data_IF_531793231314
#
_entry.id   IF_531793231314
#
_cell.length_a   1.000
_cell.length_b   1.000
_cell.length_c   1.000
_cell.angle_alpha   90.00
_cell.angle_beta   90.00
_cell.angle_gamma   90.00
#
_symmetry.space_group_name_H-M   'P 1'
#
loop_
_entity.id
_entity.type
_entity.pdbx_description
1 polymer ?
#
# COMPACT_ATOMS: atom_id res chain seq x y z
N UNK A 1 0.96 33.67 -31.16
CA UNK A 1 0.84 33.32 -29.95
C UNK A 1 -0.26 33.47 -28.94
N UNK A 2 -0.67 32.08 -28.99
CA UNK A 2 -2.43 31.84 -28.49
C UNK A 2 -2.40 32.26 -27.18
N UNK A 3 -2.35 33.67 -26.34
CA UNK A 3 -2.75 34.20 -24.63
C UNK A 3 -3.90 33.25 -24.08
N UNK A 4 -4.12 31.85 -25.15
CA UNK A 4 -5.72 31.19 -23.86
C UNK A 4 -5.22 29.65 -23.86
N UNK A 5 -3.77 28.96 -23.71
CA UNK A 5 -3.28 28.18 -23.22
C UNK A 5 -3.74 28.18 -21.61
N UNK A 6 -5.33 28.43 -21.37
CA UNK A 6 -5.73 28.11 -19.82
C UNK A 6 -4.78 26.67 -19.74
N UNK A 7 -4.14 26.58 -18.85
CA UNK A 7 -3.67 25.03 -18.00
C UNK A 7 -4.73 24.66 -18.00
N UNK A 8 -5.31 23.81 -18.85
CA UNK A 8 -6.25 22.81 -18.10
C UNK A 8 -5.59 21.52 -16.70
N UNK A 9 -6.57 21.90 -15.90
CA UNK A 9 -6.63 20.90 -14.75
C UNK A 9 -5.57 19.71 -15.08
N UNK A 10 -4.20 19.50 -14.39
CA UNK A 10 -3.49 18.17 -15.25
C UNK A 10 -4.24 17.09 -14.44
N UNK A 11 -4.80 16.14 -15.65
CA UNK A 11 -5.39 15.09 -15.96
C UNK A 11 -4.93 14.00 -15.04
N UNK A 12 -5.93 13.14 -14.20
CA UNK A 12 -5.72 12.25 -13.85
C UNK A 12 -4.63 11.31 -14.16
N UNK A 13 -3.52 10.56 -13.53
CA UNK A 13 -2.39 9.77 -14.34
C UNK A 13 -1.95 9.06 -13.44
N UNK A 14 -1.30 7.73 -13.78
CA UNK A 14 -0.15 7.42 -13.32
C UNK A 14 1.25 7.48 -12.67
N UNK A 15 1.72 7.83 -12.10
CA UNK A 15 3.14 8.36 -11.53
C UNK A 15 4.34 7.88 -11.86
N UNK A 16 5.42 8.23 -11.52
CA UNK A 16 6.79 7.79 -11.76
C UNK A 16 6.73 6.46 -10.62
N UNK A 17 6.32 7.23 -9.51
CA UNK A 17 6.25 5.89 -8.26
C UNK A 17 6.04 4.74 -8.42
N UNK A 18 4.91 4.59 -9.37
CA UNK A 18 4.42 3.47 -9.94
C UNK A 18 5.65 2.38 -9.54
N UNK A 19 5.23 1.30 -8.75
CA UNK A 19 6.26 0.03 -8.76
C UNK A 19 6.48 -0.57 -10.09
N UNK A 20 5.72 -0.35 -10.67
CA UNK A 20 6.23 -1.20 -12.45
C UNK A 20 6.67 -0.76 -12.97
N UNK A 21 6.36 0.84 -12.92
CA UNK A 21 7.31 1.88 -13.41
C UNK A 21 8.72 2.09 -12.59
N UNK A 22 9.07 1.81 -11.81
CA UNK A 22 10.09 1.26 -11.14
C UNK A 22 11.24 0.38 -11.23
N UNK A 23 10.58 -0.62 -11.43
CA UNK A 23 10.84 -2.23 -11.33
C UNK A 23 10.24 -2.86 -11.98
N UNK A 24 11.48 -3.26 -13.40
CA UNK A 24 11.07 -4.16 -14.43
C UNK A 24 10.17 -5.42 -14.07
N UNK A 25 10.79 -6.30 -12.75
CA UNK A 25 9.75 -7.12 -12.60
C UNK A 25 8.94 -7.45 -11.52
N UNK A 26 8.05 -5.77 -10.84
CA UNK A 26 6.67 -5.69 -10.38
C UNK A 26 5.65 -6.34 -10.77
N UNK A 27 4.80 -6.80 -10.10
CA UNK A 27 4.05 -7.72 -10.05
C UNK A 27 2.78 -7.00 -9.21
N UNK A 28 2.83 -5.72 -8.60
CA UNK A 28 2.15 -5.01 -8.19
C UNK A 28 0.28 -4.85 -9.55
N UNK A 29 -0.48 -4.93 -8.38
CA UNK A 29 -1.94 -4.58 -9.20
C UNK A 29 -2.91 -3.95 -8.45
N UNK A 30 -2.88 -3.73 -7.03
CA UNK A 30 -3.40 -3.26 -6.13
C UNK A 30 -4.74 -1.97 -7.14
N UNK A 31 -4.00 -1.41 -7.62
CA UNK A 31 -5.40 -0.08 -7.50
C UNK A 31 -5.82 -0.34 -9.09
N UNK A 32 -5.46 -1.60 -9.79
CA UNK A 32 -6.31 -2.20 -10.91
C UNK A 32 -7.60 -2.89 -10.39
N UNK A 33 -6.78 -4.25 -9.46
CA UNK A 33 -7.83 -5.19 -9.02
C UNK A 33 -9.19 -4.28 -7.87
N UNK A 34 -9.07 -3.49 -7.79
CA UNK A 34 -9.38 -2.48 -6.64
C UNK A 34 -10.37 -1.30 -7.42
N UNK A 35 -9.95 -1.22 -8.72
CA UNK A 35 -10.80 -0.30 -9.18
C UNK A 35 -12.23 -0.67 -10.02
N UNK A 36 -13.32 0.07 -9.41
CA UNK A 36 -14.79 -0.46 -9.27
C UNK A 36 -15.50 -0.27 -11.29
N UNK A 37 -14.79 0.79 -11.28
CA UNK A 37 -15.33 1.43 -12.61
C UNK A 37 -14.05 0.38 -13.91
N UNK A 38 -13.18 0.11 -13.69
CA UNK A 38 -12.08 -0.51 -14.19
C UNK A 38 -11.33 0.65 -15.25
N UNK A 39 -11.51 1.76 -14.40
CA UNK A 39 -10.99 2.84 -15.26
C UNK A 39 -9.07 2.66 -15.84
N UNK A 40 -8.66 1.75 -14.36
CA UNK A 40 -7.48 1.10 -14.49
C UNK A 40 -7.01 -0.34 -15.05
N UNK A 41 -5.94 -0.40 -16.09
CA UNK A 41 -5.93 -1.31 -16.29
C UNK A 41 -4.17 -1.76 -16.80
N UNK A 42 -4.00 -3.11 -16.27
CA UNK A 42 -2.50 -3.36 -16.78
C UNK A 42 -2.34 -3.69 -18.33
N UNK A 43 -1.55 -2.91 -19.31
CA UNK A 43 -0.75 -2.97 -20.16
C UNK A 43 0.55 -2.92 -20.81
N UNK A 44 0.93 -3.74 -21.13
CA UNK A 44 2.76 -4.10 -21.10
C UNK A 44 3.88 -3.81 -19.99
N UNK A 45 2.98 -4.26 -19.00
CA UNK A 45 3.70 -4.06 -17.61
C UNK A 45 3.21 -2.82 -17.21
N UNK A 46 2.90 -1.64 -17.68
CA UNK A 46 2.39 -0.28 -17.23
C UNK A 46 1.07 -0.11 -16.97
N UNK A 47 0.88 0.68 -15.54
CA UNK A 47 -0.49 0.94 -15.38
C UNK A 47 -1.39 1.83 -16.16
N UNK A 48 -2.43 2.14 -16.60
CA UNK A 48 -2.72 2.86 -17.42
C UNK A 48 -4.33 3.21 -16.80
N UNK A 49 -4.59 4.18 -16.82
CA UNK A 49 -5.47 5.02 -15.84
C UNK A 49 -6.82 5.78 -17.10
N UNK A 50 -7.56 5.41 -17.45
CA UNK A 50 -8.54 6.01 -18.69
C UNK A 50 -9.98 6.99 -18.03
N UNK A 51 -9.36 8.32 -18.22
CA UNK A 51 -9.84 9.23 -17.58
C UNK A 51 -11.32 9.14 -17.68
N UNK A 52 -11.80 9.38 -18.63
CA UNK A 52 -13.02 8.72 -19.38
C UNK A 52 -13.56 7.93 -18.32
N UNK A 53 -13.63 6.64 -18.21
CA UNK A 53 -13.91 5.47 -17.51
C UNK A 53 -13.49 6.00 -15.73
N UNK A 54 -12.86 7.27 -15.36
CA UNK A 54 -12.65 7.39 -13.82
C UNK A 54 -13.67 7.85 -13.19
N UNK A 55 -14.39 7.64 -12.53
CA UNK A 55 -15.55 8.21 -11.55
C UNK A 55 -15.38 8.76 -10.74
N UNK A 56 -13.88 9.16 -10.39
CA UNK A 56 -13.49 9.84 -8.94
C UNK A 56 -13.86 9.35 -7.19
N UNK A 57 -13.98 8.31 -7.47
CA UNK A 57 -14.15 7.61 -6.33
C UNK A 57 -13.04 7.68 -5.42
N UNK A 58 -11.65 7.48 -5.65
CA UNK A 58 -10.70 7.86 -4.85
C UNK A 58 -10.07 6.24 -3.95
N UNK A 59 -10.68 5.23 -4.50
CA UNK A 59 -10.04 4.01 -4.14
C UNK A 59 -9.01 3.57 -4.27
N UNK A 60 -8.56 3.68 -5.86
CA UNK A 60 -6.69 4.01 -5.97
C UNK A 60 -6.11 5.01 -5.10
N UNK A 61 -6.25 5.87 -4.50
CA UNK A 61 -4.97 6.58 -3.70
C UNK A 61 -5.07 5.54 -2.28
N UNK A 62 -6.27 5.33 -2.28
CA UNK A 62 -5.82 4.31 -0.50
C UNK A 62 -5.45 3.31 -0.79
N UNK A 63 -5.44 2.60 -1.67
CA UNK A 63 -4.89 0.92 -1.94
C UNK A 63 -3.58 1.40 -2.45
N UNK A 64 -2.87 2.38 -2.64
CA UNK A 64 -1.68 2.21 -3.72
C UNK A 64 -0.53 2.43 -2.58
N UNK A 65 0.42 1.16 -2.50
CA UNK A 65 1.29 1.10 -1.25
C UNK A 65 2.44 2.55 -1.78
N UNK A 66 2.62 2.65 -3.47
CA UNK A 66 4.02 3.43 -3.47
C UNK A 66 3.21 4.65 -3.76
N UNK A 67 2.15 5.01 -3.48
CA UNK A 67 1.02 6.56 -3.71
C UNK A 67 1.60 7.17 -5.14
N UNK A 68 1.18 6.59 -5.84
CA UNK A 68 1.67 6.77 -7.35
C UNK A 68 0.79 7.18 -8.19
N UNK A 69 -0.37 7.61 -7.58
CA UNK A 69 -1.62 8.17 -8.64
C UNK A 69 -1.56 9.80 -8.40
N UNK A 70 -1.39 10.41 -9.40
CA UNK A 70 -1.52 11.94 -9.62
C UNK A 70 -2.23 12.73 -10.17
N UNK A 71 -2.78 14.25 -9.48
CA UNK A 71 -3.79 14.67 -10.62
C UNK A 71 -5.33 13.91 -10.08
N UNK A 72 -5.42 13.08 -8.73
CA UNK A 72 -6.80 12.78 -7.99
C UNK A 72 -6.73 13.06 -6.95
N UNK A 73 -8.01 13.59 -6.90
CA UNK A 73 -7.85 14.23 -4.98
C UNK A 73 -9.05 12.95 -4.69
N UNK A 74 -8.93 13.01 -3.30
CA UNK A 74 -9.99 11.99 -2.71
C UNK A 74 -11.13 12.39 -2.34
N UNK A 75 -12.51 11.72 -2.25
CA UNK A 75 -13.42 11.90 -2.21
C UNK A 75 -13.90 12.76 -0.81
N UNK A 76 -14.87 14.17 -0.64
CA UNK A 76 -14.73 14.78 0.55
C UNK A 76 -15.86 14.13 0.83
N UNK A 77 -16.17 13.60 2.44
CA UNK A 77 -17.06 13.10 2.93
C UNK A 77 -17.50 14.11 4.01
N UNK A 78 -18.85 13.70 4.37
CA UNK A 78 -19.81 14.34 5.30
C UNK A 78 -19.48 13.94 6.86
N UNK A 79 -19.32 14.52 7.68
CA UNK A 79 -19.13 13.68 8.97
C UNK A 79 -19.91 14.38 10.37
N UNK A 80 -20.49 14.08 11.15
CA UNK A 80 -21.16 14.52 12.35
C UNK A 80 -20.96 13.63 13.47
N UNK A 81 -20.26 14.54 14.87
CA UNK A 81 -20.35 13.36 15.88
C UNK A 81 -20.06 12.29 16.33
N UNK A 82 -18.63 11.82 15.14
CA UNK A 82 -18.18 10.73 15.05
C UNK A 82 -19.06 9.51 13.74
N UNK A 83 -19.98 10.17 13.18
CA UNK A 83 -20.81 9.19 12.06
C UNK A 83 -20.22 9.66 11.33
N UNK A 84 -20.03 8.95 9.93
CA UNK A 84 -20.34 9.31 8.80
C UNK A 84 -21.06 9.18 8.06
N UNK A 85 -21.76 10.32 6.87
CA UNK A 85 -23.07 11.05 6.55
C UNK A 85 -22.88 10.79 5.15
N UNK A 86 -24.01 10.69 4.13
CA UNK A 86 -24.41 10.26 2.95
C UNK A 86 -24.07 12.06 2.14
N UNK A 87 -24.00 11.95 1.12
CA UNK A 87 -24.64 10.74 0.02
C UNK A 87 -23.56 9.82 -0.01
N UNK A 88 -23.76 8.29 0.06
CA UNK A 88 -23.07 7.20 -0.34
C UNK A 88 -23.29 6.34 -1.69
N UNK A 89 -23.56 7.59 -2.50
CA UNK A 89 -23.51 6.84 -3.84
C UNK A 89 -22.21 6.43 -4.88
N UNK A 90 -20.84 7.09 -4.09
CA UNK A 90 -19.50 6.14 -4.76
C UNK A 90 -19.23 5.45 -3.27
N UNK A 91 -18.65 4.28 -4.13
CA UNK A 91 -18.02 3.23 -3.07
C UNK A 91 -16.78 3.88 -2.64
N UNK A 92 -16.23 3.00 -1.65
CA UNK A 92 -15.42 3.70 -0.17
C UNK A 92 -14.00 2.55 0.13
N UNK A 93 -13.15 2.65 0.25
CA UNK A 93 -12.16 2.11 0.40
C UNK A 93 -12.05 1.59 2.13
N UNK A 94 -11.52 0.33 2.22
CA UNK A 94 -11.83 -0.11 3.75
C UNK A 94 -10.37 0.77 4.45
N UNK A 95 -9.34 0.96 3.79
CA UNK A 95 -8.39 1.98 4.08
C UNK A 95 -8.53 3.19 4.31
N UNK A 96 -9.59 3.94 3.46
CA UNK A 96 -10.53 5.23 3.48
C UNK A 96 -10.93 4.89 5.04
N UNK A 97 -12.00 3.85 5.29
CA UNK A 97 -12.56 4.44 7.16
C UNK A 97 -11.62 4.15 7.86
N UNK A 98 -10.48 3.21 7.60
CA UNK A 98 -9.35 2.98 8.59
C UNK A 98 -9.12 4.68 9.05
N UNK A 99 -8.61 5.02 8.36
CA UNK A 99 -8.07 6.77 8.47
C UNK A 99 -9.17 7.90 8.93
N UNK A 100 -10.38 7.49 8.77
CA UNK A 100 -11.33 8.33 9.42
C UNK A 100 -11.15 8.21 10.83
N UNK A 101 -11.21 6.34 10.87
CA UNK A 101 -11.48 5.72 12.14
C UNK A 101 -10.36 6.27 13.16
N UNK A 102 -9.03 5.99 12.88
CA UNK A 102 -7.88 6.76 13.45
C UNK A 102 -7.79 8.30 13.87
N UNK A 103 -7.78 9.11 12.56
CA UNK A 103 -7.76 10.43 12.59
C UNK A 103 -8.42 11.53 13.26
N UNK A 104 -10.37 10.68 12.69
CA UNK A 104 -11.48 11.80 12.78
C UNK A 104 -12.31 11.44 14.15
N UNK A 105 -11.68 10.10 14.40
CA UNK A 105 -12.64 9.26 15.85
C UNK A 105 -14.00 8.62 15.03
N UNK A 106 -13.74 9.15 14.11
CA UNK A 106 -15.40 8.23 13.12
C UNK A 106 -15.59 6.36 14.21
N UNK A 107 -16.72 6.41 14.22
CA UNK A 107 -17.24 5.17 15.29
C UNK A 107 -18.51 4.23 14.36
N UNK A 108 -19.43 5.28 13.74
CA UNK A 108 -20.60 4.86 13.26
C UNK A 108 -20.65 5.91 11.65
N UNK A 109 -21.70 5.08 10.81
CA UNK A 109 -21.96 5.15 9.62
C UNK A 109 -23.81 5.40 9.45
N UNK A 110 -24.01 6.47 8.77
CA UNK A 110 -25.29 6.28 8.83
C UNK A 110 -25.77 6.31 7.55
N UNK A 111 -25.97 5.13 7.24
CA UNK A 111 -25.90 4.26 5.68
C UNK A 111 -27.15 3.21 5.97
N UNK A 112 -27.88 3.27 4.53
CA UNK A 112 -29.21 1.68 4.53
C UNK A 112 -28.04 1.01 3.16
N UNK A 113 -27.67 -0.16 4.15
CA UNK A 113 -26.92 -0.94 3.41
C UNK A 113 -28.18 -1.70 2.18
N UNK A 114 -29.17 -1.91 2.10
CA UNK A 114 -29.85 -2.72 1.35
C UNK A 114 -30.12 -1.84 0.03
N UNK A 115 -29.65 0.14 0.26
CA UNK A 115 -29.87 0.75 -0.87
C UNK A 115 -28.31 0.99 -1.63
N UNK A 116 -27.88 0.94 -0.51
CA UNK A 116 -26.13 1.32 -1.09
C UNK A 116 -25.30 0.11 -0.80
N UNK A 117 -25.39 -1.31 -1.62
CA UNK A 117 -24.87 -2.17 -1.16
C UNK A 117 -23.33 -2.39 -1.09
N UNK A 118 -22.29 -1.40 -2.32
CA UNK A 118 -21.72 -1.47 -2.56
C UNK A 118 -20.30 -0.70 -1.14
N UNK A 119 -21.15 -0.33 0.15
CA UNK A 119 -20.40 -0.10 1.52
C UNK A 119 -20.39 -1.62 2.48
N UNK A 120 -21.10 -2.35 2.14
CA UNK A 120 -21.41 -3.60 2.69
C UNK A 120 -20.07 -4.19 3.21
N UNK A 121 -19.29 -4.48 1.87
CA UNK A 121 -17.63 -5.32 2.07
C UNK A 121 -16.88 -4.19 3.16
N UNK A 122 -16.31 -2.93 2.12
CA UNK A 122 -15.15 -2.25 2.98
C UNK A 122 -15.81 -1.85 4.65
N UNK A 123 -17.07 -1.99 4.92
CA UNK A 123 -17.46 -1.89 6.43
C UNK A 123 -17.39 -2.94 7.55
N UNK A 124 -17.34 -3.97 6.34
CA UNK A 124 -17.06 -5.61 6.95
C UNK A 124 -15.65 -5.73 7.46
N UNK A 125 -14.68 -5.65 6.23
CA UNK A 125 -13.06 -5.32 6.25
C UNK A 125 -12.61 -4.44 7.49
N UNK A 126 -13.22 -3.36 7.43
CA UNK A 126 -12.74 -2.28 8.61
C UNK A 126 -12.94 -2.94 9.97
N UNK A 127 -14.71 -4.04 10.25
CA UNK A 127 -14.72 -4.07 11.54
C UNK A 127 -14.41 -5.39 11.35
N UNK A 128 -13.69 -6.90 10.51
CA UNK A 128 -12.84 -7.68 10.91
C UNK A 128 -11.82 -7.46 11.64
N UNK A 129 -11.05 -6.13 11.20
CA UNK A 129 -9.89 -5.15 11.29
C UNK A 129 -9.85 -4.88 12.30
N UNK A 130 -10.55 -4.15 13.44
CA UNK A 130 -11.42 -3.76 14.28
C UNK A 130 -11.29 -4.41 15.51
N UNK A 131 -12.11 -5.81 15.36
CA UNK A 131 -12.04 -6.68 16.45
C UNK A 131 -10.22 -7.61 16.32
N UNK A 132 -9.61 -7.76 15.23
CA UNK A 132 -8.23 -8.34 15.55
C UNK A 132 -7.49 -7.76 16.24
N UNK A 133 -7.81 -5.78 16.49
CA UNK A 133 -7.17 -5.07 17.30
C UNK A 133 -8.05 -4.77 18.94
N UNK A 134 -8.80 -5.82 19.01
CA UNK A 134 -9.43 -5.72 20.27
C UNK A 134 -10.35 -4.50 20.52
N UNK A 135 -11.08 -3.74 19.46
CA UNK A 135 -11.28 -2.59 19.28
C UNK A 135 -12.79 -2.70 18.74
N UNK A 136 -14.36 -1.70 18.99
CA UNK A 136 -15.30 -2.05 18.45
C UNK A 136 -15.42 -1.55 17.26
N UNK A 137 -16.22 -2.45 16.56
CA UNK A 137 -16.62 -2.16 15.40
C UNK A 137 -17.43 -1.04 15.00
N UNK A 138 -16.96 -0.48 13.88
CA UNK A 138 -18.02 0.76 13.56
C UNK A 138 -19.97 -0.23 13.76
N UNK A 139 -20.88 0.85 14.08
CA UNK A 139 -22.21 0.76 14.03
C UNK A 139 -22.80 1.05 12.06
N UNK A 140 -23.78 0.51 11.78
CA UNK A 140 -24.54 1.58 10.68
C UNK A 140 -25.99 1.84 11.50
N UNK A 141 -26.06 2.92 11.45
CA UNK A 141 -27.09 3.71 12.41
C UNK A 141 -28.28 4.49 11.33
N UNK A 142 -29.82 4.04 11.84
CA UNK A 142 -30.60 3.87 11.17
C UNK A 142 -30.36 5.89 10.41
N UNK A 143 -31.03 6.13 9.43
CA UNK A 143 -31.30 7.51 9.08
C UNK A 143 -32.90 7.74 9.07
N UNK A 144 -33.09 7.77 10.40
CA UNK A 144 -34.48 8.72 10.95
C UNK A 144 -34.66 9.64 10.17
N UNK A 145 -35.35 9.91 9.10
CA UNK A 145 -35.93 11.35 8.95
C UNK A 145 -37.15 11.77 9.79
N UNK A 146 -36.83 12.68 10.47
CA UNK A 146 -38.15 13.52 11.18
C UNK A 146 -39.06 13.55 10.41
N UNK A 147 -40.18 13.87 9.80
CA UNK A 147 -40.91 14.53 9.34
C UNK A 147 -40.92 16.10 9.05
N UNK A 148 -40.82 16.96 8.15
CA UNK A 148 -40.18 17.84 8.25
C UNK A 148 -39.26 18.48 8.68
N UNK A 149 -37.79 17.88 8.53
CA UNK A 149 -36.40 18.21 8.32
C UNK A 149 -36.16 18.09 6.94
N UNK A 150 -36.86 17.70 5.50
CA UNK A 150 -36.71 17.48 4.59
C UNK A 150 -36.35 18.79 3.73
N UNK A 151 -37.16 19.76 4.25
CA UNK A 151 -36.99 21.06 3.78
C UNK A 151 -35.90 22.25 4.04
N UNK A 152 -35.18 21.89 5.39
CA UNK A 152 -34.50 22.92 6.33
C UNK A 152 -32.87 22.41 5.81
N UNK A 153 -32.69 20.86 5.51
CA UNK A 153 -31.91 20.14 5.12
C UNK A 153 -31.14 20.50 4.31
N UNK A 154 -31.89 21.11 2.88
CA UNK A 154 -31.70 21.73 1.61
C UNK A 154 -30.51 23.01 1.74
N UNK A 155 -30.66 23.50 3.01
CA UNK A 155 -29.98 25.24 3.20
C UNK A 155 -28.50 24.74 3.55
N UNK A 156 -28.19 23.75 4.57
CA UNK A 156 -27.38 23.20 5.29
C UNK A 156 -27.26 21.68 5.41
N UNK A 157 -25.94 21.16 4.56
CA UNK A 157 -25.66 19.89 5.47
C UNK A 157 -25.03 19.91 6.94
N UNK A 158 -26.31 18.46 7.61
CA UNK A 158 -25.59 18.58 8.37
C UNK A 158 -24.79 17.88 8.92
N UNK A 159 -23.07 18.30 9.12
CA UNK A 159 -21.85 17.98 9.12
C UNK A 159 -21.12 18.88 8.49
N UNK A 160 -19.88 18.34 8.82
CA UNK A 160 -18.66 18.99 8.69
C UNK A 160 -18.51 18.21 7.08
N UNK A 161 -17.96 19.27 6.76
CA UNK A 161 -17.18 18.52 4.68
C UNK A 161 -15.80 18.30 4.94
N UNK A 162 -15.06 17.23 4.82
CA UNK A 162 -13.54 17.33 5.08
C UNK A 162 -12.96 16.06 4.23
N UNK A 163 -11.72 16.11 3.67
CA UNK A 163 -11.25 14.96 3.08
C UNK A 163 -9.97 14.32 3.99
N UNK A 164 -10.06 13.17 3.95
CA UNK A 164 -9.07 12.14 4.70
C UNK A 164 -8.20 12.20 3.93
N UNK A 165 -6.53 12.36 5.01
CA UNK A 165 -5.16 12.33 4.27
C UNK A 165 -5.04 10.98 3.76
N UNK A 166 -4.13 10.67 2.86
CA UNK A 166 -3.88 9.56 2.13
C UNK A 166 -2.68 9.02 1.83
N UNK A 167 -1.74 9.80 1.95
CA UNK A 167 -0.41 9.69 1.72
C UNK A 167 0.44 8.43 2.47
N UNK A 168 1.45 8.01 1.71
CA UNK A 168 1.95 6.62 2.30
C UNK A 168 2.25 7.41 3.91
N UNK A 169 2.70 8.07 4.54
CA UNK A 169 3.11 8.31 5.98
C UNK A 169 2.12 8.60 6.71
N UNK A 170 0.82 8.93 6.77
CA UNK A 170 -0.41 9.05 7.26
C UNK A 170 -0.92 7.60 7.26
N UNK A 171 -1.32 6.92 5.95
CA UNK A 171 -1.57 5.04 6.15
C UNK A 171 -0.34 4.53 7.14
N UNK A 172 0.57 4.64 6.83
CA UNK A 172 1.34 3.78 8.02
C UNK A 172 1.26 3.98 9.54
N UNK A 173 1.02 5.92 9.63
CA UNK A 173 0.96 6.26 11.22
C UNK A 173 -0.18 5.53 11.12
N UNK A 174 -1.42 5.45 10.83
CA UNK A 174 -2.90 5.10 11.42
C UNK A 174 -2.89 3.26 10.88
N UNK A 175 -1.80 2.97 10.92
CA UNK A 175 -1.86 1.54 10.44
C UNK A 175 -3.03 0.72 9.58
N UNK A 176 -3.07 1.86 8.68
CA UNK A 176 -3.91 1.38 7.06
C UNK A 176 -3.83 0.14 6.84
N UNK A 177 -3.47 -0.71 6.59
CA UNK A 177 -3.19 -2.11 6.54
C UNK A 177 -4.18 -2.93 7.10
N UNK A 178 -4.87 -3.71 6.21
CA UNK A 178 -5.74 -4.33 6.64
C UNK A 178 -5.30 -5.64 7.24
N UNK A 179 -3.86 -6.25 7.01
CA UNK A 179 -3.20 -7.52 6.90
C UNK A 179 -1.70 -7.27 7.31
N UNK A 180 -1.14 -7.64 8.30
CA UNK A 180 -0.04 -7.86 8.74
C UNK A 180 0.71 -8.76 7.29
N UNK A 181 2.06 -8.77 7.25
CA UNK A 181 2.70 -8.74 6.18
C UNK A 181 3.93 -10.26 6.54
N UNK A 182 4.17 -11.47 6.22
CA UNK A 182 5.22 -12.18 6.71
C UNK A 182 5.85 -12.18 5.61
N UNK A 183 6.95 -11.56 5.81
CA UNK A 183 8.40 -11.94 4.55
C UNK A 183 9.53 -12.93 5.10
N UNK A 184 9.32 -14.29 3.89
CA UNK A 184 10.56 -15.31 4.33
C UNK A 184 11.70 -14.92 3.20
N UNK A 185 12.82 -14.97 3.95
CA UNK A 185 14.32 -14.75 3.64
C UNK A 185 14.99 -15.93 2.99
N UNK A 186 15.16 -16.77 2.00
CA UNK A 186 16.19 -17.73 1.78
C UNK A 186 17.66 -17.35 2.10
N UNK A 187 18.40 -18.02 3.25
CA UNK A 187 19.33 -16.85 2.99
C UNK A 187 20.33 -18.07 2.39
N UNK A 188 19.81 -19.23 2.13
CA UNK A 188 20.75 -20.23 0.84
C UNK A 188 20.95 -19.45 -0.31
N UNK A 189 20.20 -18.94 -0.96
CA UNK A 189 19.79 -18.19 -2.09
C UNK A 189 20.06 -16.85 -2.47
N UNK A 190 19.85 -15.97 -1.03
CA UNK A 190 20.61 -14.42 -1.14
C UNK A 190 21.92 -14.01 -1.35
N UNK A 191 21.95 -13.15 -2.09
CA UNK A 191 23.15 -12.98 -2.47
C UNK A 191 24.03 -11.73 -1.50
N UNK A 192 23.46 -11.31 -0.60
CA UNK A 192 23.51 -10.22 0.36
C UNK A 192 23.90 -9.01 -0.78
N UNK A 193 23.48 -8.54 -1.43
CA UNK A 193 23.67 -7.01 -2.24
C UNK A 193 22.67 -6.36 -1.44
N UNK A 194 21.97 -6.01 -0.74
CA UNK A 194 21.36 -5.43 -0.39
C UNK A 194 19.91 -4.33 -0.87
N UNK A 195 19.71 -5.43 -2.65
CA UNK A 195 18.74 -4.36 -3.57
C UNK A 195 17.69 -4.26 -2.99
N UNK A 196 17.05 -5.30 -1.90
CA UNK A 196 16.33 -4.94 -1.63
C UNK A 196 15.43 -4.58 -0.01
N UNK A 197 16.67 -3.97 0.14
CA UNK A 197 16.98 -3.27 2.22
C UNK A 197 16.48 -1.16 1.22
N UNK A 198 17.31 -1.17 -0.12
CA UNK A 198 17.05 -0.29 -0.51
C UNK A 198 15.86 0.26 -1.24
N UNK A 199 15.19 -0.51 -1.98
CA UNK A 199 13.88 -0.99 -1.99
C UNK A 199 12.93 -0.66 -1.80
N UNK A 200 13.33 -0.86 0.27
CA UNK A 200 12.14 -1.07 0.95
C UNK A 200 11.94 0.23 1.83
N UNK A 201 10.68 1.09 1.19
CA UNK A 201 10.26 2.65 1.56
C UNK A 201 10.04 2.24 2.96
N UNK A 202 9.25 1.39 3.39
CA UNK A 202 9.00 1.13 4.88
C UNK A 202 9.82 0.68 6.05
N UNK A 203 11.43 0.80 5.41
CA UNK A 203 12.18 0.07 6.04
C UNK A 203 12.26 -1.11 7.15
N UNK A 204 10.84 -2.38 6.50
CA UNK A 204 11.25 -3.46 6.64
C UNK A 204 12.33 -4.23 6.93
N UNK A 205 13.29 -3.84 5.74
CA UNK A 205 14.24 -4.60 5.49
C UNK A 205 15.21 -3.66 5.34
N UNK A 206 16.36 -3.93 6.52
CA UNK A 206 17.42 -3.25 6.79
C UNK A 206 18.89 -3.60 6.39
N UNK A 207 20.08 -3.49 6.04
CA UNK A 207 21.38 -3.67 5.79
C UNK A 207 22.28 -2.68 6.26
N UNK A 208 22.53 -2.55 7.79
CA UNK A 208 23.85 -2.29 8.58
C UNK A 208 25.28 -2.88 7.33
N UNK A 209 26.17 -2.19 8.18
CA UNK A 209 27.48 -2.76 7.90
C UNK A 209 27.61 -4.27 8.35
N UNK A 210 27.67 -4.50 9.54
CA UNK A 210 27.70 -5.83 10.14
C UNK A 210 26.05 -6.62 10.62
N UNK A 211 25.33 -5.92 10.61
CA UNK A 211 23.91 -6.89 10.33
C UNK A 211 22.92 -6.26 9.52
N UNK A 212 21.87 -7.52 9.91
CA UNK A 212 20.98 -7.38 8.91
C UNK A 212 19.63 -7.39 9.78
N UNK A 213 18.40 -6.46 9.47
CA UNK A 213 17.17 -6.68 10.28
C UNK A 213 15.91 -6.65 9.07
N UNK A 214 15.01 -7.23 9.52
CA UNK A 214 13.85 -7.57 8.67
C UNK A 214 12.57 -7.78 9.92
N UNK A 215 11.99 -6.15 10.00
CA UNK A 215 10.69 -5.76 10.78
C UNK A 215 9.53 -6.49 10.27
N UNK A 216 8.84 -7.27 10.14
CA UNK A 216 7.71 -7.63 9.71
C UNK A 216 6.36 -6.62 9.99
N UNK A 217 6.70 -6.30 11.31
CA UNK A 217 5.74 -5.01 11.75
C UNK A 217 5.34 -4.02 10.73
N UNK A 218 6.74 -3.39 9.64
CA UNK A 218 6.64 -2.41 9.08
C UNK A 218 6.87 -2.92 7.99
N UNK A 219 6.22 -4.24 7.29
CA UNK A 219 5.83 -4.24 6.06
C UNK A 219 4.98 -3.72 5.98
N UNK A 220 4.55 -3.15 4.16
CA UNK A 220 3.29 -2.78 3.99
C UNK A 220 2.34 -4.24 2.69
N UNK A 221 3.19 -5.21 2.73
CA UNK A 221 2.83 -5.55 1.79
C UNK A 221 3.55 -5.69 -0.10
N UNK A 222 3.84 -4.40 -0.13
CA UNK A 222 4.16 -3.78 -1.58
C UNK A 222 4.56 -4.77 -2.87
N UNK A 223 5.90 -5.62 -2.35
CA UNK A 223 6.38 -6.67 -3.31
C UNK A 223 7.84 -5.65 -3.67
N UNK A 224 7.99 -4.99 -3.67
CA UNK A 224 9.63 -4.16 -3.86
C UNK A 224 10.39 -5.06 -4.31
N UNK A 225 10.57 -5.30 -2.57
CA UNK A 225 11.64 -6.18 -1.98
C UNK A 225 11.95 -7.61 -3.02
N UNK A 226 10.63 -7.85 -3.37
CA UNK A 226 10.87 -9.57 -4.45
C UNK A 226 11.09 -9.44 -5.68
N UNK A 227 10.60 -8.18 -6.04
CA UNK A 227 10.86 -7.56 -7.33
C UNK A 227 12.16 -7.01 -7.82
N UNK A 228 12.95 -6.72 -7.12
CA UNK A 228 14.38 -6.57 -7.10
C UNK A 228 15.54 -7.64 -6.88
N UNK A 229 15.04 -8.78 -5.99
CA UNK A 229 15.77 -9.80 -6.12
C UNK A 229 15.78 -10.69 -7.30
N UNK A 230 17.52 -10.61 -7.55
CA UNK A 230 17.53 -11.02 -9.10
C UNK A 230 17.94 -12.47 -8.76
N UNK A 231 17.45 -13.05 -7.45
CA UNK A 231 18.21 -14.69 -7.39
C UNK A 231 16.54 -15.20 -6.45
N UNK A 232 15.60 -14.52 -6.56
CA UNK A 232 13.80 -14.44 -6.29
C UNK A 232 13.63 -14.83 -4.29
N UNK A 233 15.06 -15.16 -3.56
CA UNK A 233 15.58 -15.08 -2.45
C UNK A 233 13.84 -14.85 -1.56
N UNK A 234 13.51 -13.74 -1.85
CA UNK A 234 12.45 -13.33 -1.01
C UNK A 234 10.74 -13.08 -1.20
N UNK A 235 9.94 -13.69 -0.19
CA UNK A 235 8.89 -14.26 -0.49
C UNK A 235 8.08 -13.20 0.47
N UNK A 236 6.66 -13.30 0.11
CA UNK A 236 5.98 -12.20 0.74
C UNK A 236 4.62 -12.63 1.32
N UNK A 237 4.23 -12.97 2.02
CA UNK A 237 2.64 -13.50 2.47
C UNK A 237 1.90 -13.39 3.38
N UNK A 238 0.52 -13.23 3.09
CA UNK A 238 -0.14 -12.32 4.17
C UNK A 238 0.14 -13.61 5.24
N UNK A 239 -0.46 -12.71 6.46
CA UNK A 239 0.22 -13.34 7.77
C UNK A 239 0.29 -12.82 8.56
N UNK A 240 0.80 -13.52 9.93
CA UNK A 240 0.84 -12.35 11.19
C UNK A 240 2.51 -11.81 11.34
N UNK A 241 2.59 -10.76 11.67
CA UNK A 241 3.87 -9.92 11.66
C UNK A 241 4.60 -10.71 12.82
N UNK A 242 5.75 -11.68 11.86
CA UNK A 242 6.80 -12.20 12.54
C UNK A 242 7.59 -11.53 13.78
N UNK A 243 8.31 -12.01 14.76
CA UNK A 243 9.59 -11.69 15.25
C UNK A 243 10.11 -10.38 14.63
N UNK A 244 10.63 -9.36 15.61
CA UNK A 244 11.78 -8.52 14.85
C UNK A 244 13.09 -9.87 14.32
N UNK A 245 13.85 -9.72 13.40
CA UNK A 245 14.91 -10.68 12.99
C UNK A 245 15.64 -9.86 12.88
N UNK A 246 16.75 -10.05 13.57
CA UNK A 246 18.50 -9.72 13.41
C UNK A 246 19.31 -10.91 13.22
N UNK A 247 19.98 -10.39 12.09
CA UNK A 247 21.49 -11.28 11.91
C UNK A 247 22.56 -10.45 11.57
N UNK A 248 24.01 -11.49 12.61
CA UNK A 248 25.36 -10.89 12.19
C UNK A 248 25.75 -10.54 10.65
N UNK A 249 25.97 -10.06 10.14
CA UNK A 249 26.78 -10.36 8.84
C UNK A 249 28.58 -9.93 8.80
N UNK A 250 29.06 -10.81 8.67
CA UNK A 250 30.57 -10.98 8.25
C UNK A 250 31.21 -10.25 6.93
N UNK A 251 32.02 -10.11 6.99
CA UNK A 251 33.18 -9.52 6.08
C UNK A 251 34.18 -10.74 5.63
N UNK A 252 34.11 -11.40 4.20
CA UNK A 252 34.59 -12.41 3.76
C UNK A 252 35.28 -11.89 2.61
N UNK A 253 36.45 -12.70 1.89
CA UNK A 253 36.50 -12.20 0.44
C UNK A 253 36.79 -13.76 -0.08
N UNK A 254 35.93 -13.64 -1.14
CA UNK A 254 36.30 -14.99 -1.95
C UNK A 254 37.27 -15.93 -2.64
N UNK A 255 37.58 -16.67 -2.35
CA UNK A 255 38.66 -17.73 -2.49
C UNK A 255 38.52 -18.11 -3.93
N UNK A 256 37.71 -17.96 -4.70
CA UNK A 256 37.42 -17.76 -6.47
C UNK A 256 37.54 -16.66 -7.02
N UNK A 257 37.06 -15.38 -6.79
CA UNK A 257 37.09 -14.45 -7.59
C UNK A 257 37.86 -13.41 -6.71
N UNK A 258 38.58 -13.81 -5.48
CA UNK A 258 39.05 -12.24 -4.56
C UNK A 258 38.10 -11.38 -4.05
N UNK A 259 36.86 -11.08 -4.68
CA UNK A 259 36.23 -9.90 -4.37
C UNK A 259 35.54 -9.70 -2.88
N UNK A 260 35.93 -9.10 -2.25
CA UNK A 260 34.72 -9.04 -0.80
C UNK A 260 33.53 -9.49 -0.62
N UNK A 261 33.08 -9.57 0.50
CA UNK A 261 31.25 -9.90 0.09
C UNK A 261 30.92 -10.34 1.58
N UNK A 262 30.07 -9.80 1.76
CA UNK A 262 28.95 -10.03 3.37
C UNK A 262 28.57 -11.81 3.03
N UNK A 263 28.78 -12.52 4.12
CA UNK A 263 28.37 -13.58 4.24
C UNK A 263 27.47 -13.83 5.71
N UNK A 264 26.48 -14.67 5.63
CA UNK A 264 25.62 -15.11 6.82
C UNK A 264 26.33 -15.69 7.72
N UNK A 265 27.69 -16.61 7.72
CA UNK A 265 28.14 -17.17 8.82
C UNK A 265 29.76 -16.90 8.72
N UNK A 266 30.17 -17.03 10.23
CA UNK A 266 31.79 -17.02 9.95
C UNK A 266 32.34 -17.74 8.87
N UNK A 267 33.25 -17.74 8.34
CA UNK A 267 34.53 -18.70 7.73
C UNK A 267 33.88 -18.89 6.06
N UNK A 268 32.58 -18.56 5.70
CA UNK A 268 32.22 -18.71 4.04
C UNK A 268 33.38 -18.58 3.36
N UNK A 269 33.88 -19.44 2.56
CA UNK A 269 35.24 -19.47 1.67
C UNK A 269 34.92 -18.84 0.40
N UNK A 270 33.93 -19.19 -0.04
CA UNK A 270 33.09 -18.90 -1.74
C UNK A 270 31.90 -17.88 -1.79
N UNK A 271 32.23 -16.83 -2.45
CA UNK A 271 30.87 -16.19 -2.39
C UNK A 271 29.95 -16.75 -2.99
N UNK A 272 28.37 -16.22 -3.07
CA UNK A 272 26.95 -16.71 -3.59
C UNK A 272 27.00 -16.91 -5.43
N UNK A 273 27.53 -15.77 -5.56
CA UNK A 273 27.84 -15.72 -7.22
C UNK A 273 28.65 -16.75 -7.64
N UNK A 274 30.12 -16.78 -7.08
CA UNK A 274 30.81 -17.99 -7.45
C UNK A 274 30.36 -19.84 -7.27
N UNK A 275 29.11 -19.89 -5.78
CA UNK A 275 28.63 -20.67 -5.96
C UNK A 275 27.80 -21.30 -6.76
N UNK A 276 27.54 -20.39 -6.96
CA UNK A 276 26.07 -20.50 -8.63
C UNK A 276 26.71 -20.40 -9.86
N UNK A 277 27.89 -20.12 -10.06
CA UNK A 277 28.43 -20.21 -11.28
C UNK A 277 29.64 -21.31 -11.41
N UNK A 278 29.09 -22.72 -11.07
CA UNK A 278 29.89 -24.16 -11.61
C UNK A 278 31.14 -23.34 -12.61
N UNK A 279 32.20 -23.16 -12.56
CA UNK A 279 33.43 -23.06 -13.41
C UNK A 279 33.28 -21.64 -14.44
N UNK A 280 34.67 -21.04 -14.33
CA UNK A 280 34.75 -19.44 -15.52
C UNK A 280 33.85 -19.03 -16.10
N UNK A 281 34.10 -18.06 -15.81
CA UNK A 281 33.96 -16.74 -16.81
C UNK A 281 34.51 -15.47 -16.73
N UNK A 282 36.00 -15.78 -15.83
CA UNK A 282 37.20 -14.72 -15.69
C UNK A 282 38.52 -15.25 -15.80
N UNK A 283 38.69 -15.59 -17.07
CA UNK A 283 40.12 -15.69 -17.65
C UNK A 283 40.13 -15.27 -18.80
N UNK A 284 40.27 -14.18 -18.87
CA UNK A 284 40.11 -13.05 -20.21
C UNK A 284 41.07 -11.71 -19.77
#
# INVERSE_FOLDING_TARGET
MDLFDTFAPAQPCVGARCARKRLARSRCDYCVTRCPSGALAIHHHEVILTSERCTGCGICLFVCPADALEDLVPLARIHREGVLLGPFTQPVAAEELMLWHTLYRIRAVAVDLTRYPLWLRPLAELNLWLKKRGEPGWQCVAVSPAAGEAKRRLLRPDGERARVAHDVATRHAAGAFLCAYAVMLDTTRCLLCGACGRACASGAIRFGEQDFTLNTGRCDGCGDCAAVCPVDAITITEGDAGPLIRRALHHARCELCGEPWRAWHPGEKVCPVCQRHGFSMRSG
#
